data_IF_117591721725
#
_entry.id   IF_117591721725
#
_cell.length_a   1.000
_cell.length_b   1.000
_cell.length_c   1.000
_cell.angle_alpha   90.00
_cell.angle_beta   90.00
_cell.angle_gamma   90.00
#
_symmetry.space_group_name_H-M   'P 1'
#
loop_
_entity.id
_entity.type
_entity.pdbx_description
1 polymer ?
#
# COMPACT_ATOMS: atom_id res chain seq x y z
N UNK A 1 -65.67 -46.04 5.99
CA UNK A 1 -65.68 -45.29 7.03
C UNK A 1 -64.54 -44.67 7.79
N UNK A 2 -63.71 -45.68 8.22
CA UNK A 2 -62.97 -45.41 9.23
C UNK A 2 -61.31 -45.79 8.26
N UNK A 3 -61.36 -46.15 7.40
CA UNK A 3 -60.32 -45.86 6.55
C UNK A 3 -60.39 -44.64 5.68
N UNK A 4 -61.35 -44.25 5.77
CA UNK A 4 -61.79 -42.55 4.61
C UNK A 4 -61.06 -41.57 5.77
N UNK A 5 -61.27 -41.83 6.82
CA UNK A 5 -60.77 -41.16 7.77
C UNK A 5 -59.56 -40.61 7.95
N UNK A 6 -58.96 -42.32 8.21
CA UNK A 6 -57.33 -42.01 8.34
C UNK A 6 -56.57 -41.81 7.15
N UNK A 7 -57.41 -41.80 5.78
CA UNK A 7 -56.40 -41.16 4.63
C UNK A 7 -56.62 -39.84 4.56
N UNK A 8 -57.72 -39.26 4.65
CA UNK A 8 -58.00 -37.59 5.02
C UNK A 8 -56.77 -36.92 5.70
N UNK A 9 -57.00 -37.83 7.02
CA UNK A 9 -56.02 -37.39 7.93
C UNK A 9 -54.23 -37.26 7.45
N UNK A 10 -54.28 -38.34 6.94
CA UNK A 10 -52.67 -38.55 6.39
C UNK A 10 -52.49 -37.52 4.93
N UNK A 11 -53.41 -36.98 3.93
CA UNK A 11 -53.51 -36.20 3.52
C UNK A 11 -53.51 -34.90 3.63
N UNK A 12 -54.42 -34.58 4.76
CA UNK A 12 -53.91 -32.89 5.45
C UNK A 12 -52.73 -32.82 6.37
N UNK A 13 -52.33 -33.69 6.71
CA UNK A 13 -50.67 -33.72 7.05
C UNK A 13 -49.49 -34.07 6.26
N UNK A 14 -49.88 -34.43 4.91
CA UNK A 14 -49.11 -34.16 3.75
C UNK A 14 -49.21 -32.95 3.18
N UNK A 15 -50.17 -32.28 3.38
CA UNK A 15 -50.16 -30.61 2.85
C UNK A 15 -49.68 -29.86 3.39
N UNK A 16 -49.85 -29.69 4.84
CA UNK A 16 -49.27 -29.24 5.99
C UNK A 16 -47.87 -29.30 5.69
N UNK A 17 -46.96 -30.82 5.98
CA UNK A 17 -45.63 -30.67 5.59
C UNK A 17 -45.01 -30.24 4.13
N UNK A 18 -45.73 -29.91 3.20
CA UNK A 18 -45.58 -29.56 1.74
C UNK A 18 -45.55 -27.93 1.92
N UNK A 19 -46.42 -27.41 2.31
CA UNK A 19 -46.35 -26.08 2.81
C UNK A 19 -45.38 -25.57 3.74
N UNK A 20 -45.22 -26.25 4.63
CA UNK A 20 -43.54 -25.96 6.00
C UNK A 20 -42.31 -26.00 4.67
N UNK A 21 -42.74 -27.07 3.93
CA UNK A 21 -40.83 -27.44 3.43
C UNK A 21 -40.89 -26.06 2.53
N UNK A 22 -42.19 -25.51 2.01
CA UNK A 22 -42.44 -24.53 0.54
C UNK A 22 -42.12 -23.53 1.25
N UNK A 23 -42.46 -23.29 2.66
CA UNK A 23 -42.05 -22.00 3.33
C UNK A 23 -40.53 -21.88 3.77
N UNK A 24 -40.32 -23.14 4.41
CA UNK A 24 -38.44 -23.19 4.81
C UNK A 24 -37.63 -22.67 3.42
N UNK A 25 -37.66 -23.46 2.09
CA UNK A 25 -37.21 -23.24 0.79
C UNK A 25 -37.41 -21.76 0.55
N UNK A 26 -38.58 -21.05 0.72
CA UNK A 26 -38.61 -19.34 0.63
C UNK A 26 -37.60 -19.04 1.38
N UNK A 27 -37.76 -19.43 2.80
CA UNK A 27 -36.75 -18.47 3.66
C UNK A 27 -35.45 -18.49 3.38
N UNK A 28 -35.01 -19.42 3.02
CA UNK A 28 -33.60 -20.22 2.58
C UNK A 28 -33.14 -19.67 1.44
N UNK A 29 -33.95 -19.26 0.09
CA UNK A 29 -33.97 -18.37 -0.60
C UNK A 29 -33.45 -17.13 -0.44
N UNK A 30 -34.48 -16.44 0.57
CA UNK A 30 -34.21 -15.43 0.85
C UNK A 30 -32.88 -14.76 1.99
N UNK A 31 -32.23 -16.08 2.79
CA UNK A 31 -30.97 -16.03 3.08
C UNK A 31 -30.25 -15.83 2.17
N UNK A 32 -30.24 -16.78 0.94
CA UNK A 32 -28.89 -17.08 0.38
C UNK A 32 -29.53 -15.39 -0.45
N UNK A 33 -30.22 -14.70 -0.89
CA UNK A 33 -30.27 -13.57 -2.01
C UNK A 33 -30.34 -12.53 -0.99
N UNK A 34 -29.99 -12.48 0.40
CA UNK A 34 -29.44 -11.56 1.45
C UNK A 34 -27.72 -11.36 1.31
N UNK A 35 -27.28 -12.74 1.34
CA UNK A 35 -26.08 -13.20 1.55
C UNK A 35 -25.45 -13.16 0.08
N UNK A 36 -26.31 -12.96 -1.05
CA UNK A 36 -25.52 -12.86 -2.29
C UNK A 36 -25.47 -10.91 -2.48
N UNK A 37 -26.68 -10.17 -2.00
CA UNK A 37 -27.04 -8.82 -1.63
C UNK A 37 -25.68 -8.55 -0.53
N UNK A 38 -25.19 -8.98 0.95
CA UNK A 38 -24.38 -8.70 1.69
C UNK A 38 -22.76 -9.22 0.63
N UNK A 39 -22.72 -10.12 -0.43
CA UNK A 39 -21.33 -10.49 -1.02
C UNK A 39 -21.52 -9.33 -2.14
N UNK A 40 -22.33 -8.99 -2.42
CA UNK A 40 -22.17 -7.79 -3.50
C UNK A 40 -21.20 -6.55 -3.44
N UNK A 41 -20.93 -6.44 -2.36
CA UNK A 41 -20.35 -4.96 -1.55
C UNK A 41 -18.76 -6.06 -0.43
N UNK A 42 -18.38 -7.09 -0.46
CA UNK A 42 -17.78 -7.95 0.48
C UNK A 42 -16.29 -6.62 0.71
N UNK A 43 -16.02 -6.14 -0.43
CA UNK A 43 -14.67 -5.19 -0.20
C UNK A 43 -14.57 -3.83 -0.89
N UNK A 44 -16.34 -3.30 -0.55
CA UNK A 44 -16.64 -1.70 -0.69
C UNK A 44 -15.25 -0.52 -0.23
N UNK A 45 -15.65 -1.10 1.04
CA UNK A 45 -14.37 -0.61 2.17
C UNK A 45 -13.00 -0.37 1.71
N UNK A 46 -12.42 -1.25 1.23
CA UNK A 46 -11.14 -1.83 0.66
C UNK A 46 -10.92 -1.04 -1.06
N UNK A 47 -12.00 -0.90 -1.60
CA UNK A 47 -11.93 -0.49 -3.18
C UNK A 47 -11.97 0.94 -2.58
N UNK A 48 -12.54 1.69 -1.89
CA UNK A 48 -12.86 2.74 -1.50
C UNK A 48 -11.63 3.56 -1.41
N UNK A 49 -11.05 3.05 -0.50
CA UNK A 49 -9.60 3.59 0.61
C UNK A 49 -8.78 3.23 -0.66
N UNK A 50 -8.60 2.12 -1.57
CA UNK A 50 -7.67 1.90 -2.89
C UNK A 50 -7.88 3.13 -3.69
N UNK A 51 -9.34 3.58 -4.29
CA UNK A 51 -9.23 4.65 -5.49
C UNK A 51 -8.64 5.87 -4.36
N UNK A 52 -8.90 6.40 -2.99
CA UNK A 52 -8.70 7.34 -2.49
C UNK A 52 -7.65 7.56 -2.10
N UNK A 53 -6.53 6.21 -1.69
CA UNK A 53 -5.04 6.88 -1.77
C UNK A 53 -4.51 6.91 -3.18
N UNK A 54 -5.30 6.38 -4.16
CA UNK A 54 -4.31 6.46 -5.88
C UNK A 54 -4.85 7.75 -5.90
N UNK A 55 -5.78 8.60 -5.22
CA UNK A 55 -6.28 9.91 -6.00
C UNK A 55 -5.30 10.62 -5.71
N UNK A 56 -5.07 10.75 -4.53
CA UNK A 56 -3.90 11.06 -3.29
C UNK A 56 -2.91 11.27 -3.81
N UNK A 57 -2.54 10.09 -4.55
CA UNK A 57 -0.84 9.71 -4.74
C UNK A 57 -0.99 10.72 -5.97
N UNK A 58 -1.72 10.56 -6.71
CA UNK A 58 -1.49 11.04 -8.43
C UNK A 58 -1.43 12.85 -8.15
N UNK A 59 -2.09 13.49 -6.87
CA UNK A 59 -2.10 15.09 -6.72
C UNK A 59 -0.39 15.22 -6.21
N UNK A 60 0.08 14.54 -5.32
CA UNK A 60 1.44 14.34 -4.05
C UNK A 60 2.41 14.29 -5.41
N UNK A 61 2.15 13.08 -6.74
CA UNK A 61 3.18 12.71 -7.33
C UNK A 61 3.61 13.96 -8.27
N UNK A 62 2.35 14.84 -8.89
CA UNK A 62 2.26 16.08 -9.85
C UNK A 62 2.94 17.18 -8.96
N UNK A 63 2.51 17.34 -6.94
CA UNK A 63 3.25 18.16 -6.48
C UNK A 63 5.09 18.58 -6.97
N UNK A 64 5.12 19.46 -7.49
CA UNK A 64 6.82 20.31 -7.52
C UNK A 64 7.64 19.68 -6.15
N UNK A 65 8.77 18.89 -6.01
CA UNK A 65 9.18 18.81 -4.55
C UNK A 65 9.48 20.31 -4.62
N UNK A 66 9.84 20.82 -2.91
CA UNK A 66 10.58 22.05 -2.59
C UNK A 66 12.01 22.06 -2.99
N UNK A 67 12.67 22.90 -3.46
CA UNK A 67 14.16 22.76 -3.78
C UNK A 67 14.97 22.65 -2.70
N UNK A 68 15.84 21.80 -3.17
CA UNK A 68 16.99 20.74 -1.80
C UNK A 68 17.59 21.87 -1.22
N UNK A 69 17.56 22.22 0.11
CA UNK A 69 18.92 23.03 0.71
C UNK A 69 20.33 22.02 1.13
N UNK A 70 21.45 22.45 1.14
CA UNK A 70 22.63 22.04 1.44
C UNK A 70 22.31 20.78 2.96
N UNK A 71 20.66 21.13 4.05
CA UNK A 71 20.51 20.18 5.08
C UNK A 71 19.38 19.47 4.06
N UNK A 72 19.12 19.33 3.75
CA UNK A 72 17.88 18.14 3.02
C UNK A 72 18.04 17.29 2.18
N UNK A 73 19.49 17.75 1.49
CA UNK A 73 20.06 16.93 0.57
C UNK A 73 21.11 15.45 1.31
N UNK A 74 21.29 15.38 2.67
CA UNK A 74 21.50 14.65 3.33
C UNK A 74 20.16 13.61 3.79
N UNK A 75 19.16 13.76 4.15
CA UNK A 75 17.84 13.22 4.38
C UNK A 75 17.47 12.16 3.18
N UNK A 76 17.18 11.10 3.40
CA UNK A 76 16.02 10.38 2.63
C UNK A 76 14.97 10.85 2.68
N UNK A 77 14.43 11.21 1.10
CA UNK A 77 12.91 12.28 1.15
C UNK A 77 12.12 11.02 0.73
N UNK A 78 11.07 11.57 1.61
CA UNK A 78 9.92 10.69 1.60
C UNK A 78 8.40 11.11 1.05
N UNK A 79 7.92 10.44 0.34
CA UNK A 79 6.42 11.10 -0.07
C UNK A 79 5.25 9.95 0.52
N UNK A 80 4.59 11.05 1.67
CA UNK A 80 4.23 10.47 2.26
C UNK A 80 2.32 10.93 1.92
N UNK A 81 1.36 10.01 2.16
CA UNK A 81 -0.21 10.35 1.89
C UNK A 81 -0.68 9.88 3.21
N UNK A 82 -1.75 10.64 3.86
CA UNK A 82 -2.17 10.37 4.57
C UNK A 82 -3.70 10.76 4.24
N UNK A 83 -4.53 9.47 5.08
CA UNK A 83 -6.13 9.59 4.48
C UNK A 83 -6.63 9.57 6.15
N UNK A 84 -7.95 9.67 6.08
CA UNK A 84 -8.87 8.69 7.25
C UNK A 84 -9.63 7.78 6.85
N UNK A 85 -9.49 6.28 7.75
CA UNK A 85 -10.26 5.60 7.41
C UNK A 85 -10.56 4.44 8.35
N UNK A 86 -11.58 3.71 8.56
CA UNK A 86 -12.35 2.74 9.28
C UNK A 86 -11.04 1.80 9.33
N UNK A 87 -10.57 0.94 10.48
CA UNK A 87 -9.51 -0.02 10.67
C UNK A 87 -9.91 -1.41 9.04
N UNK A 88 -11.63 -1.40 9.41
CA UNK A 88 -12.37 -2.57 8.58
C UNK A 88 -11.96 -2.07 7.22
N UNK A 89 -11.63 -0.79 6.26
CA UNK A 89 -11.61 -0.50 5.48
C UNK A 89 -9.83 -1.31 4.75
N UNK A 90 -8.69 -0.91 5.97
CA UNK A 90 -7.40 -1.55 5.96
C UNK A 90 -7.36 -3.50 5.85
N UNK A 91 -8.31 -3.35 6.48
CA UNK A 91 -8.54 -5.63 6.63
C UNK A 91 -8.94 -5.43 5.29
N UNK A 92 -10.27 -4.98 4.71
CA UNK A 92 -10.69 -5.28 3.46
C UNK A 92 -9.66 -5.26 2.24
N UNK A 93 -8.83 -4.00 2.26
CA UNK A 93 -7.87 -3.63 1.52
C UNK A 93 -6.65 -4.93 0.77
N UNK A 94 -6.15 -5.07 2.26
CA UNK A 94 -5.25 -6.25 2.39
C UNK A 94 -5.52 -7.93 2.23
N UNK A 95 -6.63 -7.99 2.64
CA UNK A 95 -7.44 -8.77 1.88
C UNK A 95 -7.79 -9.07 0.64
N UNK A 96 -8.46 -8.05 0.04
CA UNK A 96 -7.86 -8.29 -1.53
C UNK A 96 -7.55 -8.14 -2.45
N UNK A 97 -6.72 -7.53 -2.14
CA UNK A 97 -4.78 -7.55 -2.59
C UNK A 97 -3.92 -8.62 -2.03
N UNK A 98 -4.54 -9.61 -1.18
CA UNK A 98 -3.80 -10.81 -0.14
C UNK A 98 -2.57 -10.53 0.17
N UNK A 99 -2.35 -8.81 0.73
CA UNK A 99 -1.35 -8.69 1.55
C UNK A 99 -1.04 -9.12 2.62
N UNK A 100 -0.25 -9.27 3.76
CA UNK A 100 0.15 -9.79 5.29
C UNK A 100 0.49 -8.95 6.12
N UNK A 101 -0.31 -8.43 7.12
CA UNK A 101 -0.93 -7.69 7.69
C UNK A 101 -0.26 -7.63 9.51
N UNK A 102 0.26 -6.93 9.55
CA UNK A 102 1.00 -7.02 10.99
C UNK A 102 0.06 -6.11 12.05
N UNK A 103 -0.45 -6.78 12.94
CA UNK A 103 -1.31 -5.85 14.37
C UNK A 103 -0.21 -5.65 15.03
N UNK A 104 0.04 -4.33 15.27
CA UNK A 104 0.38 -3.52 16.28
C UNK A 104 0.44 -3.22 18.11
N UNK A 105 0.60 -3.98 18.68
CA UNK A 105 -0.35 -3.97 19.92
C UNK A 105 0.08 -2.75 20.73
N UNK A 106 -0.39 -1.98 20.84
CA UNK A 106 -0.57 -0.88 22.03
C UNK A 106 -0.07 -1.16 23.77
N UNK A 107 0.36 -0.86 24.34
CA UNK A 107 1.22 -1.30 25.30
C UNK A 107 0.32 -1.01 26.67
N UNK A 108 -1.34 -0.86 26.33
CA UNK A 108 -1.98 -0.82 27.44
C UNK A 108 -3.86 -1.35 27.15
N UNK A 109 -3.57 -2.43 26.46
CA UNK A 109 -4.85 -3.36 25.45
C UNK A 109 -5.97 -2.51 25.08
N UNK A 110 -4.98 -1.33 24.04
CA UNK A 110 -6.13 -0.63 23.32
C UNK A 110 -5.99 -1.06 21.98
N UNK A 111 -6.60 -0.93 20.76
CA UNK A 111 -7.36 -1.01 19.27
C UNK A 111 -5.47 -1.30 18.74
N UNK A 112 -5.41 -2.78 18.15
CA UNK A 112 -3.89 -2.62 17.17
C UNK A 112 -3.96 -2.02 16.36
N UNK A 113 -2.78 -1.15 16.07
CA UNK A 113 -2.71 -0.65 14.81
C UNK A 113 -2.32 -1.76 13.54
N UNK A 114 -2.42 -1.40 12.09
CA UNK A 114 -2.13 -2.27 11.03
C UNK A 114 -0.79 -1.85 10.21
N UNK A 115 -0.18 -2.46 9.78
CA UNK A 115 0.90 -2.16 9.26
C UNK A 115 1.50 -3.31 8.18
N UNK A 116 1.44 -3.27 6.67
CA UNK A 116 1.59 -3.47 5.65
C UNK A 116 2.98 -3.41 5.11
N UNK A 117 3.49 -4.39 4.71
CA UNK A 117 5.09 -4.05 4.17
C UNK A 117 4.82 -4.18 3.04
N UNK A 118 5.69 -3.27 1.81
CA UNK A 118 5.62 -3.83 0.41
C UNK A 118 6.85 -4.23 0.12
N UNK A 119 7.56 -5.18 -0.93
CA UNK A 119 8.91 -5.65 -1.21
C UNK A 119 9.57 -4.26 -1.68
N UNK A 120 8.47 -3.33 -2.56
CA UNK A 120 8.88 -2.01 -3.36
C UNK A 120 7.85 -1.19 -3.89
N UNK A 121 8.60 0.15 -4.32
CA UNK A 121 7.49 1.14 -4.64
C UNK A 121 6.50 0.30 -5.93
N UNK A 122 6.56 -0.43 -6.54
CA UNK A 122 5.81 -1.26 -7.72
C UNK A 122 5.05 -2.06 -7.34
N UNK A 123 5.18 -2.53 -5.87
CA UNK A 123 4.25 -3.59 -5.05
C UNK A 123 2.92 -2.58 -4.36
N UNK A 124 3.79 -1.09 -3.92
CA UNK A 124 2.57 -0.32 -3.54
C UNK A 124 1.53 0.22 -4.86
N UNK A 125 1.95 0.51 -5.31
CA UNK A 125 1.48 0.75 -7.39
C UNK A 125 0.31 0.33 -7.71
N UNK A 126 0.88 -1.52 -7.49
CA UNK A 126 0.02 -2.53 -8.14
C UNK A 126 -1.14 -2.71 -7.41
N UNK A 127 -0.78 -2.70 -5.64
CA UNK A 127 -1.93 -2.58 -4.61
C UNK A 127 -3.06 -1.43 -4.55
N UNK A 128 -2.68 -0.03 -5.24
CA UNK A 128 -3.16 1.19 -5.86
C UNK A 128 -4.22 0.51 -7.10
N UNK A 129 -3.85 -0.28 -7.61
CA UNK A 129 -4.56 -0.26 -8.70
C UNK A 129 -4.23 0.88 -9.85
N UNK A 130 -2.76 1.40 -9.99
CA UNK A 130 -2.57 2.41 -10.64
C UNK A 130 -2.28 1.42 -11.93
N UNK A 131 -2.40 2.37 -13.17
CA UNK A 131 -2.46 1.61 -14.85
C UNK A 131 -1.31 2.00 -15.34
N UNK A 132 -0.97 1.22 -15.96
CA UNK A 132 1.17 1.38 -16.51
C UNK A 132 1.52 2.44 -16.65
N UNK A 133 0.44 3.20 -17.24
CA UNK A 133 0.80 5.48 -17.19
C UNK A 133 0.83 5.72 -15.98
N UNK A 134 0.40 5.37 -15.20
CA UNK A 134 -0.43 6.34 -13.78
C UNK A 134 1.20 5.90 -12.79
N UNK A 135 1.70 4.28 -13.29
CA UNK A 135 3.10 3.52 -12.34
C UNK A 135 4.23 4.63 -13.10
N UNK A 136 4.08 4.51 -14.34
CA UNK A 136 5.44 5.18 -15.08
C UNK A 136 5.57 6.57 -14.59
N UNK A 137 4.16 7.53 -14.46
CA UNK A 137 4.36 8.78 -13.92
C UNK A 137 4.81 8.82 -12.59
N UNK A 138 4.15 7.99 -11.65
CA UNK A 138 4.71 7.93 -10.37
C UNK A 138 5.82 7.51 -10.07
N UNK A 139 6.52 6.86 -10.80
CA UNK A 139 8.22 6.07 -10.67
C UNK A 139 8.70 7.46 -11.17
N UNK A 140 8.69 7.76 -12.17
CA UNK A 140 9.41 9.33 -12.29
C UNK A 140 8.62 10.34 -12.94
N UNK A 141 8.50 11.65 -12.36
CA UNK A 141 8.61 12.81 -12.91
C UNK A 141 9.12 13.96 -12.83
N UNK A 142 9.71 14.47 -13.83
CA UNK A 142 10.25 15.83 -14.05
C UNK A 142 9.57 17.17 -13.81
N UNK A 143 9.96 18.47 -13.33
CA UNK A 143 9.08 19.21 -13.26
C UNK A 143 10.14 20.44 -13.50
N UNK A 144 9.92 20.90 -14.58
CA UNK A 144 10.95 22.14 -14.75
C UNK A 144 10.08 23.20 -13.97
N UNK A 145 10.92 24.22 -13.66
CA UNK A 145 10.98 25.60 -12.86
C UNK A 145 11.43 27.12 -13.52
N UNK A 146 10.58 27.92 -13.54
CA UNK A 146 10.74 29.75 -13.53
C UNK A 146 11.85 29.76 -14.16
N UNK A 147 13.36 29.34 -13.56
CA UNK A 147 13.94 29.68 -13.81
C UNK A 147 15.12 29.13 -14.73
N UNK A 148 14.05 27.86 -15.53
CA UNK A 148 14.96 26.92 -16.61
C UNK A 148 15.52 26.00 -16.23
N UNK A 149 15.41 25.73 -15.00
CA UNK A 149 16.39 24.46 -13.93
C UNK A 149 14.84 22.98 -14.22
N UNK A 150 15.87 21.82 -13.67
CA UNK A 150 14.88 20.86 -14.02
C UNK A 150 14.96 19.99 -12.59
N UNK A 151 13.95 19.55 -11.92
CA UNK A 151 13.95 18.99 -11.04
C UNK A 151 13.18 17.71 -11.46
N UNK A 152 13.89 16.25 -11.00
CA UNK A 152 13.02 15.07 -10.96
C UNK A 152 13.11 14.09 -10.19
N UNK A 153 11.74 13.83 -10.02
CA UNK A 153 11.40 13.54 -8.55
C UNK A 153 11.34 12.02 -9.33
N UNK A 154 11.88 10.52 -8.31
CA UNK A 154 12.15 9.49 -8.53
C UNK A 154 11.39 8.56 -7.01
N UNK A 155 10.62 7.27 -7.22
CA UNK A 155 10.22 7.05 -6.07
C UNK A 155 10.92 5.52 -5.90
N UNK A 156 12.02 6.04 -5.46
CA UNK A 156 13.30 5.32 -5.63
C UNK A 156 14.12 5.61 -4.25
N UNK A 157 14.47 4.27 -3.00
CA UNK A 157 15.29 4.53 -2.21
C UNK A 157 16.64 4.92 -2.69
N UNK A 158 17.15 6.03 -1.66
CA UNK A 158 18.46 6.37 -1.92
C UNK A 158 19.03 6.18 -0.35
N UNK A 159 20.16 5.35 -0.39
CA UNK A 159 20.77 5.50 1.13
C UNK A 159 22.02 6.45 0.99
N UNK A 160 22.69 6.87 1.69
CA UNK A 160 23.57 7.73 1.76
C UNK A 160 24.41 7.42 3.29
N UNK A 161 25.21 6.68 2.86
CA UNK A 161 26.14 6.67 4.09
C UNK A 161 27.54 8.04 4.50
N UNK A 162 27.79 7.76 5.98
CA UNK A 162 28.22 8.63 6.52
C UNK A 162 29.79 9.31 5.68
N UNK A 163 30.58 7.96 4.78
CA UNK A 163 31.32 8.55 4.46
C UNK A 163 31.21 8.89 2.61
N UNK A 164 29.96 9.12 2.68
CA UNK A 164 29.56 10.02 1.36
C UNK A 164 28.67 9.09 0.27
N UNK A 165 29.52 7.48 0.43
CA UNK A 165 28.72 7.04 -0.60
C UNK A 165 27.58 6.82 -0.87
N UNK A 166 26.97 6.79 -2.07
CA UNK A 166 25.06 6.90 -2.17
C UNK A 166 25.08 5.34 -3.34
N UNK A 167 24.09 4.80 -2.55
CA UNK A 167 23.41 3.50 -2.88
C UNK A 167 22.04 4.02 -3.53
N UNK A 168 21.45 3.58 -4.44
CA UNK A 168 20.39 3.22 -4.78
C UNK A 168 19.47 2.19 -4.70
N UNK A 169 18.68 1.78 -3.49
CA UNK A 169 18.13 0.00 -3.50
C UNK A 169 17.41 0.07 -4.39
N UNK A 170 17.49 -0.58 -5.17
CA UNK A 170 16.37 -1.38 -6.27
C UNK A 170 15.52 -2.31 -5.71
N UNK A 171 16.16 -3.13 -5.22
CA UNK A 171 15.54 -4.45 -4.96
C UNK A 171 16.26 -5.16 -3.54
N UNK A 172 15.13 -5.86 -2.32
CA UNK A 172 15.79 -6.69 -1.66
C UNK A 172 15.12 -8.47 -1.37
N UNK A 173 16.53 -9.17 -1.37
CA UNK A 173 16.03 -10.60 -1.35
C UNK A 173 16.12 -10.90 -0.03
N UNK A 174 14.97 -11.25 0.84
CA UNK A 174 14.67 -11.81 1.82
C UNK A 174 15.78 -13.20 2.23
N UNK A 175 15.10 -13.92 1.16
CA UNK A 175 15.85 -15.24 1.00
C UNK A 175 17.35 -15.67 1.35
N UNK A 176 17.72 -14.75 0.75
CA UNK A 176 19.42 -14.46 0.24
C UNK A 176 19.88 -13.30 0.62
N UNK A 177 19.31 -12.73 1.54
CA UNK A 177 20.26 -11.59 2.70
C UNK A 177 20.86 -10.64 1.69
N UNK A 178 20.33 -10.38 0.27
CA UNK A 178 20.71 -9.50 -0.87
C UNK A 178 20.20 -8.52 -0.93
N UNK A 179 20.68 -7.42 -1.87
CA UNK A 179 20.38 -6.13 -2.60
C UNK A 179 20.87 -5.75 -3.61
N UNK A 180 20.03 -5.71 -4.54
CA UNK A 180 19.99 -5.48 -5.58
C UNK A 180 20.42 -3.48 -6.00
N UNK A 181 21.42 -3.36 -6.00
CA UNK A 181 21.74 -1.87 -5.59
C UNK A 181 22.77 -1.05 -7.26
N UNK A 182 22.25 -0.10 -7.09
CA UNK A 182 23.34 1.02 -8.10
C UNK A 182 23.96 1.80 -7.16
N UNK A 183 24.82 2.22 -7.57
CA UNK A 183 26.27 2.89 -7.38
C UNK A 183 26.72 4.22 -8.36
N UNK A 184 27.24 5.33 -8.39
CA UNK A 184 27.57 6.03 -9.23
C UNK A 184 29.07 5.32 -9.00
N UNK A 185 30.39 4.99 -9.89
CA UNK A 185 31.57 4.84 -9.75
C UNK A 185 32.61 6.07 -9.35
N UNK A 186 33.61 5.81 -8.97
CA UNK A 186 34.52 7.03 -8.54
C UNK A 186 35.09 7.20 -10.37
N UNK A 187 35.02 8.72 -10.07
CA UNK A 187 35.65 9.31 -11.58
C UNK A 187 37.11 9.78 -11.16
N UNK A 188 37.96 8.72 -12.05
CA UNK A 188 39.75 9.31 -11.57
C UNK A 188 39.72 10.14 -11.87
N UNK A 189 39.03 10.94 -12.59
CA UNK A 189 39.22 12.37 -13.01
C UNK A 189 38.17 13.35 -12.44
N UNK A 190 38.35 13.51 -10.98
CA UNK A 190 37.13 14.69 -10.09
C UNK A 190 37.42 15.99 -10.37
N UNK A 191 38.19 16.64 -11.38
CA UNK A 191 38.90 18.43 -11.04
C UNK A 191 37.88 19.00 -12.01
N UNK A 192 37.07 18.24 -13.05
CA UNK A 192 36.52 18.60 -14.34
C UNK A 192 34.96 18.85 -14.08
N UNK A 193 34.05 17.92 -13.67
CA UNK A 193 32.83 18.06 -13.60
C UNK A 193 31.89 17.70 -11.89
N UNK A 194 31.89 18.68 -11.73
CA UNK A 194 30.96 18.13 -9.48
C UNK A 194 29.85 17.80 -9.69
N UNK A 195 29.25 18.40 -10.73
CA UNK A 195 27.65 17.60 -10.93
C UNK A 195 27.08 16.35 -11.57
N UNK A 196 28.04 15.68 -12.40
CA UNK A 196 27.50 14.70 -12.96
C UNK A 196 28.90 13.30 -12.21
N UNK A 197 28.76 12.65 -10.95
CA UNK A 197 29.48 11.64 -10.92
C UNK A 197 29.71 10.13 -12.00
N UNK A 198 30.41 9.76 -11.00
CA UNK A 198 30.99 8.24 -12.70
C UNK A 198 29.59 7.62 -13.21
N UNK A 199 29.44 6.80 -14.35
CA UNK A 199 28.21 6.34 -14.32
C UNK A 199 27.81 5.13 -13.47
N UNK A 200 26.67 5.18 -13.38
CA UNK A 200 25.59 4.48 -12.54
C UNK A 200 26.00 2.72 -12.86
N UNK A 201 26.79 1.71 -11.81
CA UNK A 201 26.96 0.65 -12.13
C UNK A 201 25.97 -0.58 -10.73
N UNK A 202 25.48 -0.72 -11.67
CA UNK A 202 24.82 -2.33 -10.61
C UNK A 202 25.42 -3.22 -10.02
N UNK A 203 25.20 -3.85 -9.10
CA UNK A 203 25.80 -4.72 -8.47
C UNK A 203 24.68 -5.28 -7.50
N UNK A 204 24.86 -6.53 -6.88
CA UNK A 204 23.99 -7.55 -6.18
C UNK A 204 25.13 -7.71 -5.33
N UNK A 205 24.46 -7.29 -3.65
CA UNK A 205 25.22 -7.19 -2.59
C UNK A 205 24.33 -7.80 -1.10
N UNK A 206 25.45 -8.26 -0.28
CA UNK A 206 24.96 -8.63 0.67
C UNK A 206 24.55 -7.63 1.65
N UNK A 207 23.44 -7.83 2.16
CA UNK A 207 22.53 -6.30 2.85
C UNK A 207 23.83 -5.95 3.78
N UNK A 208 24.44 -7.06 4.29
CA UNK A 208 25.56 -6.77 5.59
C UNK A 208 26.83 -5.98 4.81
N UNK A 209 26.74 -5.97 3.58
CA UNK A 209 27.98 -5.46 3.01
C UNK A 209 27.56 -3.88 2.86
N UNK A 210 27.01 -3.85 3.66
CA UNK A 210 26.41 -2.41 3.24
C UNK A 210 25.65 -2.00 4.56
N UNK A 211 26.76 -1.36 5.22
CA UNK A 211 26.64 -1.14 7.14
C UNK A 211 25.30 0.26 6.74
N UNK A 212 24.68 -0.51 8.10
CA UNK A 212 23.19 0.31 8.47
C UNK A 212 21.89 0.54 7.44
N UNK A 213 22.08 -0.29 6.11
CA UNK A 213 20.81 -0.57 5.25
C UNK A 213 20.26 -1.47 6.29
N UNK A 214 18.83 -1.43 6.23
CA UNK A 214 17.61 -2.20 6.75
C UNK A 214 17.09 -3.49 5.90
N UNK A 215 16.82 -4.80 6.43
CA UNK A 215 16.81 -5.58 5.69
C UNK A 215 15.26 -5.41 5.14
N UNK A 216 14.40 -5.03 5.40
CA UNK A 216 13.19 -4.23 5.14
C UNK A 216 13.09 -3.13 3.86
N UNK A 217 12.19 -3.43 2.96
CA UNK A 217 11.63 -2.33 2.01
C UNK A 217 11.15 -0.80 3.23
N UNK A 218 11.35 0.32 2.82
CA UNK A 218 10.66 1.51 3.68
C UNK A 218 9.06 1.38 2.96
N UNK A 219 8.84 0.97 1.88
CA UNK A 219 7.80 1.28 1.43
C UNK A 219 6.84 0.60 2.32
N UNK A 220 5.87 1.50 3.04
CA UNK A 220 4.73 1.02 3.94
C UNK A 220 3.69 1.30 3.94
N UNK A 221 2.10 0.78 4.52
CA UNK A 221 1.00 1.03 5.25
C UNK A 221 0.55 1.11 6.04
N UNK A 222 0.55 2.15 6.80
CA UNK A 222 0.13 2.11 8.34
C UNK A 222 -1.06 2.60 8.43
N UNK A 223 -2.24 1.92 9.17
CA UNK A 223 -2.98 2.26 10.18
C UNK A 223 -2.86 2.38 11.34
N UNK A 224 -3.29 3.64 11.92
CA UNK A 224 -3.21 3.68 13.46
C UNK A 224 -4.25 4.55 14.27
N UNK A 225 -5.18 3.93 15.35
CA UNK A 225 -6.36 4.61 16.00
C UNK A 225 -6.24 6.63 15.94
N UNK A 226 -6.84 7.55 15.71
CA UNK A 226 -7.31 8.14 16.11
C UNK A 226 -7.21 8.77 17.32
N UNK A 227 -6.52 9.33 18.85
CA UNK A 227 -7.52 9.35 19.58
C UNK A 227 -8.35 10.24 19.61
N UNK A 228 -9.61 10.11 20.34
CA UNK A 228 -10.64 10.99 20.23
C UNK A 228 -11.92 10.85 19.60
N UNK A 229 -11.67 9.82 18.98
CA UNK A 229 -13.17 9.26 18.65
C UNK A 229 -13.64 8.61 19.29
N UNK A 230 -14.73 8.97 20.04
CA UNK A 230 -15.51 8.05 21.25
C UNK A 230 -16.12 6.73 20.40
N UNK A 231 -16.04 5.80 20.89
CA UNK A 231 -16.60 4.41 20.35
C UNK A 231 -18.06 4.51 20.35
N UNK A 232 -18.60 4.65 19.30
CA UNK A 232 -20.22 4.40 19.40
C UNK A 232 -20.49 2.98 20.19
N UNK A 233 -21.90 3.14 21.05
CA UNK A 233 -22.04 1.71 21.89
C UNK A 233 -22.60 0.83 20.49
N UNK A 234 -21.95 -0.36 20.11
CA UNK A 234 -21.93 -1.70 19.41
C UNK A 234 -20.74 -1.69 18.42
N UNK A 235 -19.89 -0.94 18.31
CA UNK A 235 -19.30 -1.00 17.06
C UNK A 235 -18.19 -1.93 17.84
N UNK A 236 -17.76 -2.50 16.50
CA UNK A 236 -16.81 -3.82 16.39
C UNK A 236 -15.07 -2.98 16.35
N UNK A 237 -14.47 -3.49 16.53
CA UNK A 237 -12.63 -2.89 16.05
C UNK A 237 -12.63 -2.36 14.87
N UNK A 238 -13.26 -2.93 13.57
CA UNK A 238 -13.61 -2.58 12.56
C UNK A 238 -13.80 -1.50 12.20
N UNK A 239 -14.72 -0.45 13.12
CA UNK A 239 -15.42 0.29 12.77
C UNK A 239 -14.58 1.55 13.21
N UNK A 240 -13.19 1.64 14.25
CA UNK A 240 -13.02 2.41 14.55
C UNK A 240 -12.10 3.27 13.48
N UNK A 241 -12.16 4.87 13.86
CA UNK A 241 -11.70 5.61 12.80
C UNK A 241 -10.42 5.72 13.28
N UNK A 242 -9.53 5.89 12.01
CA UNK A 242 -8.00 6.03 12.46
C UNK A 242 -7.16 6.54 10.96
N UNK A 243 -5.90 6.70 10.88
CA UNK A 243 -5.25 7.66 10.47
C UNK A 243 -4.98 6.08 9.18
N UNK A 244 -4.78 6.27 8.07
CA UNK A 244 -4.13 5.92 6.93
C UNK A 244 -2.82 6.42 6.49
N UNK A 245 -1.45 5.99 6.89
CA UNK A 245 -0.18 6.58 5.96
C UNK A 245 -0.06 5.98 4.86
N UNK A 246 0.62 6.32 3.66
CA UNK A 246 1.22 5.19 3.22
C UNK A 246 2.56 6.03 2.77
N UNK A 247 3.32 5.55 2.47
CA UNK A 247 5.05 6.04 2.42
C UNK A 247 5.79 5.43 1.22
N UNK A 248 6.58 6.56 0.80
CA UNK A 248 7.20 6.06 -0.23
C UNK A 248 8.46 6.21 -0.22
N UNK A 249 9.54 5.92 -0.47
CA UNK A 249 10.88 6.42 -0.74
C UNK A 249 10.92 7.56 -1.41
N UNK A 250 11.74 8.50 -1.98
CA UNK A 250 11.75 9.62 -2.91
C UNK A 250 13.72 9.86 -2.57
N UNK A 251 13.80 9.53 -4.11
CA UNK A 251 14.89 10.78 -4.54
C UNK A 251 13.95 11.94 -5.78
N UNK A 252 14.96 12.85 -4.92
CA UNK A 252 15.31 14.22 -6.16
C UNK A 252 15.94 14.63 -6.99
N UNK A 253 16.28 14.66 -7.60
CA UNK A 253 18.09 15.31 -8.58
C UNK A 253 17.51 16.34 -9.19
N UNK A 254 18.37 17.32 -9.58
CA UNK A 254 18.11 18.77 -9.85
C UNK A 254 19.17 18.52 -11.11
N UNK A 255 18.45 17.74 -12.52
CA UNK A 255 18.42 17.33 -13.62
C UNK A 255 17.26 16.74 -13.98
N UNK A 256 17.51 16.25 -15.42
CA UNK A 256 16.49 15.36 -15.83
C UNK A 256 16.22 14.13 -15.77
N UNK A 257 17.35 13.31 -15.15
CA UNK A 257 17.44 12.35 -14.03
C UNK A 257 17.35 11.18 -14.98
N UNK A 258 17.74 11.17 -16.32
CA UNK A 258 17.34 10.01 -17.33
C UNK A 258 18.03 8.93 -16.92
N UNK A 259 19.58 8.54 -16.12
CA UNK A 259 20.72 7.72 -16.18
C UNK A 259 19.89 6.95 -14.85
N UNK A 260 18.81 7.49 -13.59
CA UNK A 260 18.79 6.72 -12.94
C UNK A 260 16.99 6.42 -12.95
N UNK A 261 16.33 7.19 -14.06
CA UNK A 261 15.05 6.42 -14.93
C UNK A 261 15.25 4.97 -15.25
N UNK A 262 16.63 4.80 -15.77
CA UNK A 262 16.82 3.99 -16.51
C UNK A 262 17.03 2.37 -15.27
N UNK A 263 16.71 2.37 -14.12
CA UNK A 263 16.90 2.18 -13.31
C UNK A 263 15.79 1.53 -12.55
N UNK A 264 14.36 2.19 -12.88
CA UNK A 264 12.88 2.08 -13.05
C UNK A 264 12.50 0.54 -13.18
#
# INVERSE_FOLDING_TARGET
>A
MERDVLVNELAAKLDSVQRDLMLSKASLSGLSALQDVMSMDKWALGAALQGCLRALLMVRVKACPPRRTARTKRNQSTLTIDHIAVCGAVDQLAAMCRLEVESTRSAGGRVDGRVIHFPGCRAALSMLSCSASETAASLCHSFGRKDGTISTRLLLERYAQQDGKVWYILERNATDGTAAVARRSERSDAVLQPSTGGPLVRATLSIMDIPGLGSSCPVVLRWSPVARHGRPAGSTSNDVAGRVSLVFPVCVVEDAGTDLQALL
#
